data_IF_094164757569
#
_entry.id   IF_094164757569
#
_cell.length_a   1.000
_cell.length_b   1.000
_cell.length_c   1.000
_cell.angle_alpha   90.00
_cell.angle_beta   90.00
_cell.angle_gamma   90.00
#
_symmetry.space_group_name_H-M   'P 1'
#
loop_
_entity.id
_entity.type
_entity.pdbx_description
1 polymer ?
#
# COMPACT_ATOMS: atom_id res chain seq x y z
N UNK A 1 2.66 16.36 5.27
CA UNK A 1 1.38 17.30 5.35
C UNK A 1 -0.09 17.07 6.33
N UNK A 2 -0.54 15.78 5.67
CA UNK A 2 -1.81 14.72 5.95
C UNK A 2 -1.67 13.66 6.95
N UNK A 3 0.38 13.81 7.52
CA UNK A 3 0.49 12.74 8.52
C UNK A 3 0.27 13.15 9.97
N UNK A 4 -0.04 14.87 9.77
CA UNK A 4 -0.27 15.52 11.06
C UNK A 4 -1.22 15.94 11.22
N UNK A 5 -1.87 16.23 12.45
CA UNK A 5 -3.04 16.93 12.70
C UNK A 5 -3.36 18.40 12.52
N UNK A 6 -4.31 18.43 11.53
CA UNK A 6 -4.51 19.67 11.08
C UNK A 6 -4.26 21.12 12.09
N UNK A 7 -4.71 20.70 13.55
CA UNK A 7 -4.26 21.61 14.58
C UNK A 7 -3.20 21.49 15.28
N UNK A 8 -2.39 20.71 15.01
CA UNK A 8 -0.79 20.33 15.29
C UNK A 8 0.59 21.23 14.50
N UNK A 9 1.10 21.54 15.37
CA UNK A 9 2.23 22.34 14.42
C UNK A 9 3.14 20.78 13.74
N UNK A 10 3.38 21.77 12.77
CA UNK A 10 3.73 20.80 11.61
C UNK A 10 5.58 21.08 11.70
N UNK A 11 5.97 19.70 11.84
CA UNK A 11 7.37 20.11 12.05
C UNK A 11 7.88 19.41 10.44
N UNK A 12 8.35 20.46 9.76
CA UNK A 12 8.86 20.18 7.82
C UNK A 12 10.15 19.99 8.34
N UNK A 13 10.86 18.96 8.34
CA UNK A 13 12.28 18.24 8.44
C UNK A 13 12.38 17.52 7.44
N UNK A 14 13.87 17.74 6.58
CA UNK A 14 14.31 16.41 5.25
C UNK A 14 13.74 15.18 5.92
N UNK A 15 13.95 14.56 7.10
CA UNK A 15 13.97 13.21 7.55
C UNK A 15 12.23 12.71 7.25
N UNK A 16 11.36 13.79 8.15
CA UNK A 16 9.77 13.65 8.02
C UNK A 16 9.20 13.47 6.30
N UNK A 17 9.68 14.39 5.30
CA UNK A 17 9.54 14.73 4.27
C UNK A 17 10.06 13.37 3.37
N UNK A 18 11.27 12.81 3.43
CA UNK A 18 11.29 11.28 3.04
C UNK A 18 10.46 10.67 3.52
N UNK A 19 10.14 10.33 4.85
CA UNK A 19 9.34 9.53 5.41
C UNK A 19 7.72 9.54 4.60
N UNK A 20 7.59 10.48 4.44
CA UNK A 20 5.99 11.15 3.74
C UNK A 20 6.66 10.55 2.40
N UNK A 21 6.95 10.83 1.60
CA UNK A 21 7.17 10.09 0.17
C UNK A 21 7.49 8.71 0.33
N UNK A 22 8.05 7.97 0.84
CA UNK A 22 7.83 5.85 1.41
C UNK A 22 6.61 6.01 1.78
N UNK A 23 6.23 6.78 2.39
CA UNK A 23 4.70 6.47 2.74
C UNK A 23 3.39 6.70 1.47
N UNK A 24 4.00 7.43 0.76
CA UNK A 24 2.63 7.84 -0.22
C UNK A 24 3.18 6.52 -1.38
N UNK A 25 4.42 6.35 -1.81
CA UNK A 25 4.75 5.20 -2.36
C UNK A 25 4.10 4.26 -2.09
N UNK A 26 4.56 3.48 -0.62
CA UNK A 26 3.98 2.37 -0.39
C UNK A 26 2.36 2.73 -0.53
N UNK A 27 1.24 3.32 -0.54
CA UNK A 27 -0.13 3.39 -0.43
C UNK A 27 -0.87 3.28 -1.94
N UNK A 28 0.30 3.78 -2.50
CA UNK A 28 0.11 3.67 -4.13
C UNK A 28 0.53 2.65 -4.85
N UNK A 29 1.54 1.93 -4.50
CA UNK A 29 1.72 0.49 -4.73
C UNK A 29 0.60 -0.48 -4.30
N UNK A 30 0.59 -0.57 -2.91
CA UNK A 30 -1.09 -0.96 -2.54
C UNK A 30 -2.18 -0.56 -2.98
N UNK A 31 -2.40 0.99 -3.74
CA UNK A 31 -3.71 0.67 -4.57
C UNK A 31 -3.29 -0.06 -5.58
N UNK A 32 -2.46 0.17 -6.59
CA UNK A 32 -2.32 -0.63 -7.62
C UNK A 32 -2.12 -2.01 -7.24
N UNK A 33 -1.74 -2.76 -6.55
CA UNK A 33 -2.06 -4.01 -6.17
C UNK A 33 -3.35 -3.89 -5.95
N UNK A 34 -4.28 -3.77 -5.10
CA UNK A 34 -5.43 -3.93 -4.78
C UNK A 34 -6.10 -3.81 -6.44
N UNK A 35 -6.07 -3.29 -7.12
CA UNK A 35 -7.10 -3.27 -8.20
C UNK A 35 -6.55 -4.45 -9.58
N UNK A 36 -5.43 -5.27 -9.14
CA UNK A 36 -5.35 -6.31 -9.81
C UNK A 36 -5.76 -7.44 -8.87
N UNK A 37 -6.25 -7.47 -7.61
CA UNK A 37 -6.74 -8.47 -7.19
C UNK A 37 -8.25 -8.69 -7.43
N UNK A 38 -8.23 -10.17 -7.51
CA UNK A 38 -9.45 -10.78 -7.68
C UNK A 38 -9.75 -12.10 -6.97
N UNK A 39 -11.09 -12.53 -6.47
CA UNK A 39 -11.50 -13.76 -5.66
C UNK A 39 -12.54 -14.50 -6.24
N UNK A 40 -12.62 -15.29 -6.10
CA UNK A 40 -14.10 -16.48 -6.71
C UNK A 40 -14.84 -16.50 -5.78
N UNK A 41 -14.66 -15.80 -4.28
CA UNK A 41 -15.16 -16.43 -2.87
C UNK A 41 -16.61 -15.49 -3.01
N UNK A 42 -17.85 -16.35 -3.60
CA UNK A 42 -18.98 -15.69 -3.75
C UNK A 42 -19.59 -15.70 -2.49
N UNK A 43 -19.08 -15.63 -1.86
CA UNK A 43 -19.65 -15.53 0.07
C UNK A 43 -18.94 -14.85 0.95
N UNK A 44 -19.15 -14.56 2.45
CA UNK A 44 -18.19 -14.01 3.06
C UNK A 44 -16.55 -14.72 3.38
N UNK A 45 -16.00 -14.14 2.83
CA UNK A 45 -14.71 -14.56 3.05
C UNK A 45 -14.23 -14.95 4.86
N UNK A 46 -13.00 -15.26 4.97
CA UNK A 46 -12.35 -15.31 7.17
C UNK A 46 -12.28 -14.12 7.32
N UNK A 47 -11.87 -13.29 6.47
CA UNK A 47 -11.26 -11.70 6.90
C UNK A 47 -12.19 -11.10 6.79
N UNK A 48 -13.55 -11.58 6.48
CA UNK A 48 -14.51 -10.00 5.76
C UNK A 48 -14.49 -8.97 6.87
N UNK A 49 -15.18 -9.80 8.13
CA UNK A 49 -15.54 -8.78 8.98
C UNK A 49 -14.40 -8.38 9.44
N UNK A 50 -13.14 -8.45 9.37
CA UNK A 50 -12.03 -8.07 10.02
C UNK A 50 -11.49 -6.57 9.15
N UNK A 51 -11.88 -6.51 7.67
CA UNK A 51 -11.26 -5.91 6.47
C UNK A 51 -12.57 -4.89 6.74
N UNK A 52 -13.59 -5.15 6.69
CA UNK A 52 -14.74 -4.31 6.77
C UNK A 52 -14.96 -3.27 8.26
N UNK A 53 -14.79 -4.09 8.96
CA UNK A 53 -14.16 -3.52 10.65
C UNK A 53 -13.23 -2.32 10.31
N UNK A 54 -11.65 -2.33 9.83
CA UNK A 54 -11.11 -1.67 9.50
C UNK A 54 -11.37 -0.68 8.26
N UNK A 55 -12.07 -0.95 7.54
CA UNK A 55 -13.15 0.24 6.43
C UNK A 55 -13.72 1.30 7.18
N UNK A 56 -14.55 0.69 8.48
CA UNK A 56 -15.46 1.48 8.74
C UNK A 56 -14.35 2.74 9.67
N UNK A 57 -13.50 2.13 10.68
CA UNK A 57 -12.90 2.78 11.39
C UNK A 57 -12.09 4.27 10.78
N UNK A 58 -11.96 3.95 8.96
CA UNK A 58 -11.02 5.25 8.35
C UNK A 58 -12.19 5.84 8.42
N UNK A 59 -13.05 5.70 8.03
CA UNK A 59 -14.79 6.75 8.11
C UNK A 59 -14.80 7.37 9.82
N UNK A 60 -14.41 6.59 10.56
CA UNK A 60 -14.86 7.23 12.11
C UNK A 60 -13.60 7.98 12.36
N UNK A 61 -12.74 7.90 11.72
CA UNK A 61 -11.45 8.55 12.24
C UNK A 61 -11.20 9.79 11.41
N UNK A 62 -12.32 9.73 10.40
CA UNK A 62 -12.44 11.12 9.48
C UNK A 62 -13.41 12.08 9.99
N UNK A 63 -14.36 10.89 10.84
CA UNK A 63 -15.40 11.97 11.55
C UNK A 63 -14.86 12.41 13.17
N UNK A 64 -14.24 12.01 13.41
CA UNK A 64 -13.41 12.63 14.67
C UNK A 64 -12.55 13.43 14.25
N UNK A 65 -12.94 14.67 14.10
CA UNK A 65 -12.17 15.97 13.87
C UNK A 65 -11.31 15.26 12.89
N UNK A 66 -11.56 14.76 11.63
CA UNK A 66 -10.83 14.88 10.49
C UNK A 66 -9.48 14.16 10.98
N UNK A 67 -9.27 12.92 11.70
CA UNK A 67 -8.24 12.72 12.26
C UNK A 67 -7.52 11.81 11.13
N UNK A 68 -6.82 12.64 10.07
CA UNK A 68 -5.82 12.35 8.68
C UNK A 68 -4.96 11.05 9.51
N UNK A 69 -4.18 11.58 10.20
CA UNK A 69 -2.93 10.62 10.70
C UNK A 69 -3.73 9.16 10.63
N UNK A 70 -4.48 8.81 12.25
CA UNK A 70 -5.14 7.58 11.72
C UNK A 70 -5.90 7.42 10.88
N UNK A 71 -6.66 7.46 10.23
CA UNK A 71 -7.09 6.91 9.15
C UNK A 71 -5.96 6.85 7.76
N UNK A 72 -4.81 7.52 7.63
CA UNK A 72 -3.56 7.41 6.95
C UNK A 72 -2.75 5.67 7.77
N UNK A 73 -3.01 5.45 8.83
CA UNK A 73 -2.42 4.64 8.83
C UNK A 73 -3.61 3.49 9.20
N UNK A 74 -4.52 3.46 8.88
CA UNK A 74 -5.76 2.36 8.68
C UNK A 74 -5.86 1.86 7.37
N UNK A 75 -5.12 2.67 6.58
CA UNK A 75 -4.75 2.35 4.81
C UNK A 75 -3.29 1.71 5.22
N UNK A 76 -2.44 2.07 5.44
CA UNK A 76 -1.15 1.32 5.60
C UNK A 76 -1.83 -0.46 6.13
N UNK A 77 -2.90 -0.41 7.56
CA UNK A 77 -3.09 -1.90 7.80
C UNK A 77 -3.49 -2.32 6.64
N UNK A 78 -4.49 -2.01 5.83
CA UNK A 78 -5.02 -2.20 4.50
C UNK A 78 -3.94 -2.94 3.63
N UNK A 79 -3.31 -2.41 3.43
CA UNK A 79 -1.81 -2.56 2.53
C UNK A 79 -1.32 -3.51 2.85
N UNK A 80 -1.29 -3.82 4.25
CA UNK A 80 -0.70 -5.25 4.50
C UNK A 80 -1.52 -6.10 4.52
N UNK A 81 -2.59 -6.25 4.22
CA UNK A 81 -3.77 -7.46 3.89
C UNK A 81 -3.58 -7.36 2.38
N UNK A 82 -3.25 -6.31 1.72
CA UNK A 82 -3.72 -6.51 0.13
C UNK A 82 -2.12 -6.97 -0.18
N UNK A 83 -0.91 -6.51 0.34
CA UNK A 83 0.16 -7.99 0.09
C UNK A 83 0.40 -9.03 0.31
N UNK A 84 -0.16 -9.35 1.41
CA UNK A 84 -0.42 -10.70 1.86
C UNK A 84 -1.05 -11.63 1.45
N UNK A 85 -2.76 -10.64 0.38
CA UNK A 85 -2.99 -11.44 -0.57
C UNK A 85 -2.04 -11.64 -2.42
N UNK A 86 -1.54 -10.86 -2.31
CA UNK A 86 -1.02 -10.24 -3.42
C UNK A 86 0.49 -11.52 -3.37
N UNK A 87 0.81 -11.85 -2.52
CA UNK A 87 2.33 -12.67 -2.37
C UNK A 87 1.53 -13.96 -2.14
N UNK A 88 0.33 -14.31 -1.94
CA UNK A 88 0.00 -15.79 -1.49
C UNK A 88 0.10 -16.07 -0.08
N UNK A 89 0.56 -15.16 0.52
CA UNK A 89 0.92 -15.53 2.25
C UNK A 89 -0.96 -15.47 2.61
N UNK A 90 -2.30 -15.18 1.85
CA UNK A 90 -3.30 -15.22 2.67
C UNK A 90 -3.83 -15.92 1.09
N UNK A 91 -4.88 -16.61 1.57
CA UNK A 91 -5.53 -17.55 0.47
C UNK A 91 -6.46 -16.72 -0.42
N UNK A 92 -6.40 -16.63 -1.30
CA UNK A 92 -7.33 -15.74 -2.65
C UNK A 92 -8.47 -15.54 -2.07
N UNK A 93 -9.36 -16.89 -1.88
CA UNK A 93 -10.59 -16.70 -1.10
C UNK A 93 -10.84 -16.95 0.53
N UNK A 94 -9.91 -16.15 1.31
CA UNK A 94 -10.02 -15.53 2.65
C UNK A 94 -10.68 -14.18 2.42
N UNK A 95 -10.76 -13.49 1.14
CA UNK A 95 -11.99 -12.38 0.96
C UNK A 95 -12.86 -12.30 0.26
N UNK A 96 -13.76 -11.98 0.58
CA UNK A 96 -15.32 -12.41 -1.05
C UNK A 96 -15.50 -11.60 -1.63
N UNK A 97 -16.02 -11.47 -2.90
CA UNK A 97 -16.13 -10.64 -3.47
C UNK A 97 -16.67 -9.19 -3.35
N UNK A 98 -17.60 -9.20 -2.27
CA UNK A 98 -18.39 -7.81 -2.28
C UNK A 98 -17.34 -6.98 -1.22
N UNK A 99 -16.98 -8.02 -0.07
CA UNK A 99 -15.94 -6.94 0.93
C UNK A 99 -14.28 -6.26 0.12
N UNK A 100 -14.40 -7.18 -1.23
CA UNK A 100 -13.16 -7.03 -2.37
C UNK A 100 -13.00 -5.43 -2.70
N UNK A 101 -14.58 -5.48 -3.55
CA UNK A 101 -15.00 -4.79 -4.17
C UNK A 101 -14.97 -3.33 -3.22
N UNK A 102 -15.46 -3.46 -1.69
CA UNK A 102 -15.99 -2.64 -0.73
C UNK A 102 -14.21 -1.79 -0.44
N UNK A 103 -13.57 -2.77 -0.19
CA UNK A 103 -11.93 -2.01 0.10
C UNK A 103 -11.38 -1.44 -0.99
N UNK A 104 -11.90 -2.20 -2.46
CA UNK A 104 -11.36 -0.93 -3.59
C UNK A 104 -11.66 0.30 -3.79
N UNK A 105 -13.19 0.51 -3.51
CA UNK A 105 -14.39 1.61 -3.46
C UNK A 105 -13.79 2.90 -2.24
N UNK A 106 -13.19 2.07 -1.40
CA UNK A 106 -13.07 2.87 -0.05
C UNK A 106 -11.76 3.39 -0.29
N UNK A 107 -10.52 2.63 -0.55
CA UNK A 107 -9.37 3.00 -0.60
C UNK A 107 -8.89 3.82 -1.27
N UNK A 108 -9.67 3.77 -2.92
CA UNK A 108 -10.12 4.74 -4.06
C UNK A 108 -10.55 5.73 -3.40
N UNK A 109 -11.77 5.89 -2.71
CA UNK A 109 -12.29 7.25 -2.75
C UNK A 109 -11.58 7.68 -1.56
N UNK A 110 -11.43 7.34 -0.54
CA UNK A 110 -9.83 8.04 0.71
C UNK A 110 -8.14 8.09 -0.16
N UNK A 111 -8.42 7.60 -1.00
CA UNK A 111 -6.47 7.93 -1.63
C UNK A 111 -6.88 9.07 -2.50
N UNK A 112 -7.76 9.05 -3.48
CA UNK A 112 -8.17 10.03 -4.35
C UNK A 112 -8.97 11.17 -4.12
N UNK A 113 -10.25 10.91 -3.76
CA UNK A 113 -11.28 11.93 -3.66
C UNK A 113 -11.20 12.69 -2.15
N UNK A 114 -10.65 12.42 -0.86
CA UNK A 114 -10.67 12.43 0.36
C UNK A 114 -9.45 13.24 0.73
N UNK A 115 -7.87 12.11 0.63
CA UNK A 115 -7.25 13.17 0.64
C UNK A 115 -6.44 13.88 -0.55
N UNK A 116 -6.91 13.85 -1.63
CA UNK A 116 -6.18 14.46 -3.04
C UNK A 116 -4.70 14.00 -3.43
N UNK A 117 -4.65 12.83 -3.36
CA UNK A 117 -3.36 12.70 -3.88
C UNK A 117 -4.01 11.72 -5.08
N UNK A 118 -2.80 12.33 -6.09
CA UNK A 118 -3.02 11.83 -7.34
C UNK A 118 -1.85 10.26 -7.93
N UNK A 119 -2.16 9.94 -8.54
CA UNK A 119 -1.82 8.66 -9.28
C UNK A 119 -0.32 9.36 -10.14
N UNK A 120 0.50 10.07 -9.46
CA UNK A 120 1.11 10.72 -10.88
C UNK A 120 2.08 9.76 -11.18
N UNK A 121 1.79 9.78 -12.78
CA UNK A 121 3.33 9.04 -13.70
C UNK A 121 4.08 9.21 -13.45
N UNK A 122 5.04 10.15 -13.14
CA UNK A 122 6.34 10.71 -13.16
C UNK A 122 7.62 10.43 -11.92
N UNK A 123 6.75 9.62 -10.97
CA UNK A 123 7.65 9.41 -10.14
C UNK A 123 8.66 8.17 -10.19
N UNK A 124 8.51 7.56 -10.99
CA UNK A 124 8.88 5.46 -11.48
C UNK A 124 10.15 6.17 -12.06
N UNK A 125 10.73 7.14 -12.54
CA UNK A 125 12.35 6.95 -13.28
C UNK A 125 13.05 7.07 -12.54
N UNK A 126 13.17 7.54 -11.20
CA UNK A 126 14.30 6.83 -10.27
C UNK A 126 14.35 5.14 -9.43
N UNK A 127 13.00 4.69 -9.31
CA UNK A 127 12.91 3.56 -9.10
C UNK A 127 12.74 2.29 -9.85
N UNK A 128 12.24 2.78 -11.46
CA UNK A 128 12.82 1.54 -12.58
C UNK A 128 14.18 1.57 -12.23
N UNK A 129 15.01 2.52 -12.45
CA UNK A 129 16.66 2.64 -12.54
C UNK A 129 17.18 1.95 -11.40
N UNK A 130 16.99 1.85 -10.18
CA UNK A 130 17.37 1.24 -8.66
C UNK A 130 16.30 -0.37 -9.36
N UNK A 131 15.41 -0.30 -9.33
CA UNK A 131 15.09 -2.11 -9.68
C UNK A 131 15.70 -2.51 -10.67
N UNK A 132 16.39 -1.95 -11.72
CA UNK A 132 16.84 -2.42 -13.48
C UNK A 132 18.59 -2.28 -12.57
N UNK A 133 18.64 -1.51 -12.00
CA UNK A 133 20.24 -1.73 -10.88
C UNK A 133 20.27 -3.45 -10.38
N UNK A 134 19.39 -3.35 -9.05
CA UNK A 134 19.46 -4.66 -8.40
C UNK A 134 18.90 -5.88 -9.38
N UNK A 135 18.35 -5.72 -10.40
CA UNK A 135 18.13 -7.16 -11.70
C UNK A 135 19.48 -7.24 -12.03
N UNK A 136 20.42 -6.19 -12.28
CA UNK A 136 21.71 -6.31 -13.14
C UNK A 136 22.66 -7.39 -11.74
N UNK A 137 22.49 -6.24 -10.52
CA UNK A 137 23.32 -7.00 -9.66
C UNK A 137 22.60 -8.96 -9.51
N UNK A 138 22.00 -8.84 -9.28
CA UNK A 138 21.08 -10.39 -9.07
C UNK A 138 21.64 -11.61 -10.84
N UNK A 139 21.40 -10.59 -11.54
CA UNK A 139 21.80 -11.29 -12.69
C UNK A 139 23.75 -11.54 -12.51
N UNK A 140 23.99 -11.12 -12.19
CA UNK A 140 25.56 -10.83 -12.34
C UNK A 140 26.01 -12.04 -11.38
N UNK A 141 25.40 -11.72 -10.08
CA UNK A 141 25.37 -12.79 -8.94
C UNK A 141 25.22 -14.40 -9.40
N UNK A 142 24.06 -14.56 -9.96
CA UNK A 142 23.34 -16.08 -10.85
C UNK A 142 24.82 -16.37 -11.85
N UNK A 143 25.50 -15.70 -12.56
CA UNK A 143 26.50 -15.91 -13.17
C UNK A 143 27.59 -16.05 -12.96
N UNK A 144 27.97 -15.62 -11.56
CA UNK A 144 29.28 -15.61 -11.03
C UNK A 144 28.77 -17.29 -10.34
N UNK A 145 27.77 -17.45 -9.75
CA UNK A 145 27.35 -18.90 -9.28
C UNK A 145 27.86 -20.16 -10.40
N UNK A 146 27.08 -19.53 -11.55
CA UNK A 146 26.92 -20.48 -12.78
C UNK A 146 28.10 -20.78 -13.35
N UNK A 147 29.40 -20.06 -13.24
CA UNK A 147 30.55 -20.29 -13.38
C UNK A 147 31.58 -20.21 -12.29
N UNK A 148 31.05 -21.06 -11.25
CA UNK A 148 31.95 -21.21 -9.86
C UNK A 148 33.06 -20.46 -9.08
N UNK A 149 32.65 -19.10 -10.03
CA UNK A 149 33.40 -17.80 -9.00
C UNK A 149 33.11 -17.43 -7.81
N UNK A 150 33.43 -18.53 -6.66
CA UNK A 150 32.75 -18.49 -5.16
C UNK A 150 34.02 -17.19 -3.97
N UNK A 151 34.56 -16.63 -4.98
CA UNK A 151 35.47 -15.29 -4.27
C UNK A 151 35.02 -13.89 -3.87
N UNK A 152 33.63 -13.82 -4.71
CA UNK A 152 33.30 -12.45 -4.98
C UNK A 152 31.78 -12.89 -4.34
#
# INVERSE_FOLDING_TARGET
MLQSHYRSTLDLTDEALQAAEKGYYKLTEGLKALEKLTTDQAGEGQLDQEINGLLDLITDDMNDDFNTPKAISRLFDLTNYINKLKDGHLAANAVGTECLEHMKRAFKAFFLDVFGLSLDSGAGQGDDIVEGLMGLVIAIRQKARENKNWET
#
